data_IF_186522885490
#
_entry.id   IF_186522885490
#
_cell.length_a   1.000
_cell.length_b   1.000
_cell.length_c   1.000
_cell.angle_alpha   90.00
_cell.angle_beta   90.00
_cell.angle_gamma   90.00
#
_symmetry.space_group_name_H-M   'P 1'
#
loop_
_entity.id
_entity.type
_entity.pdbx_description
1 polymer ?
#
# COMPACT_ATOMS: atom_id res chain seq x y z
N UNK A 1 12.56 -24.70 59.20
CA UNK A 1 11.53 -23.57 59.21
C UNK A 1 12.41 -22.96 57.45
N UNK A 2 11.81 -23.10 56.82
CA UNK A 2 11.30 -21.94 55.64
C UNK A 2 11.91 -20.95 54.71
N UNK A 3 11.94 -20.64 53.76
CA UNK A 3 12.03 -19.62 52.58
C UNK A 3 13.16 -19.10 52.97
N UNK A 4 14.11 -19.46 51.80
CA UNK A 4 15.09 -18.45 51.00
C UNK A 4 14.50 -18.37 49.82
N UNK A 5 13.21 -18.47 49.54
CA UNK A 5 12.98 -16.93 48.29
C UNK A 5 13.66 -16.87 46.89
N UNK A 6 13.35 -17.91 46.49
CA UNK A 6 13.76 -17.76 44.92
C UNK A 6 13.63 -16.50 44.37
N UNK A 7 14.57 -15.98 43.69
CA UNK A 7 14.76 -14.72 42.94
C UNK A 7 16.41 -14.87 42.00
N UNK A 8 16.13 -15.25 40.75
CA UNK A 8 16.53 -15.29 39.57
C UNK A 8 16.47 -15.69 38.23
N UNK A 9 15.96 -15.18 37.18
CA UNK A 9 16.28 -15.70 35.84
C UNK A 9 15.12 -16.96 35.29
N UNK A 10 14.17 -16.38 34.33
CA UNK A 10 13.78 -15.38 33.38
C UNK A 10 12.99 -15.73 32.36
N UNK A 11 11.73 -14.44 32.34
CA UNK A 11 11.02 -14.25 31.80
C UNK A 11 11.08 -14.50 30.58
N UNK A 12 9.92 -16.10 30.41
CA UNK A 12 9.56 -16.14 29.03
C UNK A 12 8.25 -15.96 28.99
N UNK A 13 8.35 -14.54 28.67
CA UNK A 13 6.93 -13.12 28.81
C UNK A 13 6.68 -13.57 27.23
N UNK A 14 5.96 -14.36 26.80
CA UNK A 14 4.87 -14.28 25.42
C UNK A 14 5.28 -14.05 24.23
N UNK A 15 6.16 -13.92 23.07
CA UNK A 15 6.29 -13.33 22.16
C UNK A 15 4.64 -13.53 21.35
N UNK A 16 3.39 -12.99 21.95
CA UNK A 16 2.78 -12.97 20.78
C UNK A 16 3.09 -12.27 19.93
N UNK A 17 2.90 -12.12 18.65
CA UNK A 17 3.04 -11.17 17.45
C UNK A 17 1.95 -10.70 17.85
N UNK A 18 1.84 -9.29 18.87
CA UNK A 18 0.62 -8.45 18.97
C UNK A 18 1.00 -8.07 17.61
N UNK A 19 -0.43 -8.40 16.42
CA UNK A 19 -0.03 -7.85 14.91
C UNK A 19 -0.62 -6.03 15.59
N UNK A 20 0.34 -5.18 15.57
CA UNK A 20 0.08 -3.82 16.10
C UNK A 20 -0.84 -3.22 14.97
N UNK A 21 -1.84 -2.89 15.57
CA UNK A 21 -2.48 -1.85 14.42
C UNK A 21 -1.69 -1.06 15.19
N UNK A 22 -0.99 -0.47 13.85
CA UNK A 22 -0.34 0.61 13.45
C UNK A 22 -0.98 1.84 14.32
N UNK A 23 -0.40 2.80 14.83
CA UNK A 23 -1.72 3.58 15.61
C UNK A 23 -2.08 4.86 14.41
N UNK A 24 -1.43 4.92 13.23
CA UNK A 24 -1.61 5.95 12.38
C UNK A 24 -1.16 5.30 11.24
N UNK A 25 -1.95 6.31 10.03
CA UNK A 25 -1.22 5.72 8.75
C UNK A 25 0.13 5.81 8.43
N UNK A 26 0.67 6.90 8.86
CA UNK A 26 2.21 6.64 8.29
C UNK A 26 3.18 5.62 8.86
N UNK A 27 2.87 5.28 10.22
CA UNK A 27 3.31 4.01 10.76
C UNK A 27 3.18 2.82 10.26
N UNK A 28 1.66 3.05 10.15
CA UNK A 28 1.03 1.62 9.04
C UNK A 28 2.05 1.26 7.70
N UNK A 29 2.37 2.29 6.71
CA UNK A 29 3.18 2.35 5.85
C UNK A 29 4.32 2.09 6.11
N UNK A 30 4.91 2.62 6.91
CA UNK A 30 6.99 2.34 7.15
C UNK A 30 6.99 0.61 7.32
N UNK A 31 6.31 0.45 8.26
CA UNK A 31 6.03 -1.03 8.73
C UNK A 31 5.98 -1.96 7.54
N UNK A 32 5.00 -1.78 6.83
CA UNK A 32 5.29 -2.65 5.90
C UNK A 32 5.44 -1.64 4.52
N UNK A 33 6.02 -1.24 4.16
CA UNK A 33 7.10 -0.45 3.23
C UNK A 33 8.60 -1.42 3.08
N UNK A 34 8.91 -1.42 4.96
CA UNK A 34 9.97 -2.10 5.40
C UNK A 34 9.94 -3.51 5.33
N UNK A 35 8.57 -4.14 5.96
CA UNK A 35 8.70 -5.97 5.82
C UNK A 35 8.93 -5.82 4.58
N UNK A 36 7.92 -5.46 3.54
CA UNK A 36 7.96 -5.17 2.21
C UNK A 36 8.89 -5.68 1.53
N UNK A 37 10.10 -4.37 1.79
CA UNK A 37 11.45 -4.07 1.44
C UNK A 37 12.54 -5.74 1.62
N UNK A 38 12.25 -6.08 3.01
CA UNK A 38 12.74 -7.07 3.57
C UNK A 38 12.63 -8.34 2.55
N UNK A 39 11.58 -8.34 2.02
CA UNK A 39 10.76 -9.78 1.45
C UNK A 39 11.83 -9.43 0.19
N UNK A 40 11.39 -8.55 -0.35
CA UNK A 40 11.93 -7.89 -2.00
C UNK A 40 13.90 -8.32 -2.27
N UNK A 41 14.21 -7.71 -1.11
CA UNK A 41 15.88 -7.78 -1.01
C UNK A 41 16.18 -9.39 -0.87
N UNK A 42 15.38 -10.28 0.16
CA UNK A 42 15.59 -11.83 -0.22
C UNK A 42 15.00 -12.46 -1.49
N UNK A 43 14.02 -11.94 -2.18
CA UNK A 43 13.66 -12.79 -2.82
C UNK A 43 14.20 -12.46 -4.74
N UNK A 44 15.26 -11.05 -4.73
CA UNK A 44 16.37 -10.58 -5.33
C UNK A 44 17.70 -11.36 -5.43
N UNK A 45 17.69 -12.14 -3.81
CA UNK A 45 19.00 -12.32 -3.86
C UNK A 45 20.13 -11.34 -3.23
N UNK A 46 19.73 -9.86 -2.87
CA UNK A 46 20.40 -9.13 -2.09
C UNK A 46 21.17 -9.49 -0.37
N UNK A 47 22.21 -9.08 -0.14
CA UNK A 47 22.26 -9.43 1.10
C UNK A 47 21.65 -8.79 2.01
N UNK A 48 21.19 -7.48 2.21
CA UNK A 48 20.47 -6.57 2.98
C UNK A 48 19.96 -5.64 2.21
N UNK A 49 18.51 -5.01 2.55
CA UNK A 49 17.39 -3.73 2.43
C UNK A 49 18.61 -2.65 2.37
N UNK A 50 18.32 -1.35 1.72
CA UNK A 50 16.64 -1.74 0.59
C UNK A 50 17.63 -2.61 -0.88
N UNK A 51 16.63 -3.13 -1.31
CA UNK A 51 16.72 -4.02 -2.77
C UNK A 51 17.07 -3.07 -3.80
N UNK A 52 18.02 -3.07 -4.29
CA UNK A 52 18.67 -2.05 -5.78
C UNK A 52 18.57 -2.66 -6.92
N UNK A 53 18.42 -2.14 -7.98
CA UNK A 53 18.52 -2.17 -9.25
C UNK A 53 16.47 -2.77 -9.56
N UNK A 54 15.87 -1.73 -8.91
CA UNK A 54 14.34 -1.85 -9.08
C UNK A 54 13.65 -0.48 -9.06
N UNK A 55 12.62 -0.23 -10.31
CA UNK A 55 12.58 1.23 -10.05
C UNK A 55 10.32 0.96 -9.51
N UNK A 56 10.05 1.20 -8.46
CA UNK A 56 8.60 1.36 -8.24
C UNK A 56 7.94 2.33 -8.81
N UNK A 57 6.45 1.89 -8.96
CA UNK A 57 5.61 2.62 -9.89
C UNK A 57 4.58 2.56 -8.89
N UNK A 58 3.91 3.22 -8.20
CA UNK A 58 3.16 3.30 -7.03
C UNK A 58 1.62 3.52 -7.33
N UNK A 59 0.48 2.97 -7.15
CA UNK A 59 -0.56 2.89 -7.55
C UNK A 59 -1.50 3.18 -6.69
N UNK A 60 -3.07 3.79 -6.04
CA UNK A 60 -3.65 4.30 -4.80
C UNK A 60 -4.52 2.76 -5.04
N UNK A 61 -4.33 2.43 -3.68
CA UNK A 61 -4.94 1.11 -3.21
C UNK A 61 -6.59 1.51 -3.57
N UNK A 62 -7.61 0.35 -4.28
CA UNK A 62 -8.65 0.31 -4.29
C UNK A 62 -9.48 -0.71 -3.34
N UNK A 63 -10.91 -0.50 -3.12
CA UNK A 63 -11.78 -0.69 -2.58
C UNK A 63 -11.91 -2.25 -3.32
N UNK A 64 -11.56 -3.53 -1.88
CA UNK A 64 -11.93 -5.07 -2.22
C UNK A 64 -13.09 -5.25 -2.95
N UNK A 65 -14.38 -4.87 -2.69
CA UNK A 65 -14.97 -4.98 -3.03
C UNK A 65 -15.43 -4.28 -4.82
N UNK A 66 -15.04 -3.41 -4.86
CA UNK A 66 -14.78 -1.83 -5.89
C UNK A 66 -14.10 -1.45 -6.10
N UNK A 67 -13.16 -2.10 -7.65
CA UNK A 67 -11.74 -2.13 -8.20
C UNK A 67 -11.70 -0.93 -9.07
N UNK A 68 -13.01 0.02 -8.76
CA UNK A 68 -12.83 1.28 -9.56
C UNK A 68 -12.57 2.69 -8.24
N UNK A 69 -13.00 1.99 -7.15
CA UNK A 69 -13.11 2.71 -5.66
C UNK A 69 -11.66 3.10 -4.76
N UNK A 70 -11.47 4.13 -4.94
CA UNK A 70 -10.43 5.00 -3.98
C UNK A 70 -11.25 6.28 -3.18
N UNK A 71 -10.55 6.26 -2.06
CA UNK A 71 -11.11 6.91 -1.26
C UNK A 71 -9.66 8.08 -0.59
N UNK A 72 -9.98 9.15 -0.14
CA UNK A 72 -9.07 10.21 0.43
C UNK A 72 -7.86 9.54 1.97
N UNK A 73 -8.55 8.35 2.05
CA UNK A 73 -7.47 7.72 3.04
C UNK A 73 -6.48 6.68 2.36
N UNK A 74 -7.16 5.84 0.79
CA UNK A 74 -6.16 5.10 0.17
C UNK A 74 -5.31 5.94 -0.67
N UNK A 75 -5.49 7.23 -0.75
CA UNK A 75 -4.37 7.96 -1.08
C UNK A 75 -3.54 8.53 -0.57
N UNK A 76 -3.91 8.75 0.42
CA UNK A 76 -3.04 8.86 2.04
C UNK A 76 -2.07 7.63 2.15
N UNK A 77 -2.30 6.16 2.29
CA UNK A 77 -1.59 4.89 2.59
C UNK A 77 -0.44 5.01 1.17
N UNK A 78 -0.84 5.45 0.41
CA UNK A 78 -0.40 5.18 -1.11
C UNK A 78 0.96 5.98 -1.15
N UNK A 79 1.03 7.67 -0.81
CA UNK A 79 1.73 8.55 -0.59
C UNK A 79 2.67 8.30 0.30
N UNK A 80 2.35 7.92 1.75
CA UNK A 80 3.25 7.44 2.92
C UNK A 80 4.01 6.30 2.12
N UNK A 81 3.52 5.33 1.52
CA UNK A 81 4.00 4.35 1.03
C UNK A 81 5.18 4.89 0.17
N UNK A 82 4.99 5.74 -0.66
CA UNK A 82 5.83 6.34 -1.59
C UNK A 82 6.97 7.25 -0.75
N UNK A 83 6.68 7.79 -0.17
CA UNK A 83 7.48 8.65 0.61
C UNK A 83 8.33 7.43 1.24
N UNK A 84 8.48 6.45 1.90
CA UNK A 84 9.50 5.67 2.75
C UNK A 84 10.18 4.83 1.26
N UNK A 85 9.74 4.41 0.51
CA UNK A 85 10.26 4.17 -1.03
C UNK A 85 11.28 5.24 -1.37
N UNK A 86 11.28 6.17 -1.38
CA UNK A 86 11.79 7.68 -1.75
C UNK A 86 12.89 7.80 -0.91
N UNK A 87 12.73 7.96 0.49
CA UNK A 87 13.58 8.04 1.31
C UNK A 87 14.43 6.72 1.57
N UNK A 88 13.77 5.47 1.20
CA UNK A 88 14.93 4.57 1.40
C UNK A 88 15.80 4.68 0.06
N UNK A 89 15.47 5.35 -0.89
CA UNK A 89 16.80 5.48 -2.04
C UNK A 89 15.82 4.92 -3.58
N UNK A 90 14.94 4.54 -3.10
CA UNK A 90 13.99 3.95 -4.75
C UNK A 90 14.12 5.12 -5.48
N UNK A 91 13.91 4.86 -6.98
CA UNK A 91 13.43 5.69 -7.98
C UNK A 91 12.24 5.29 -8.15
N UNK A 92 10.97 6.21 -7.64
CA UNK A 92 9.51 6.01 -7.82
C UNK A 92 8.81 6.67 -8.71
N UNK A 93 8.50 6.41 -9.65
CA UNK A 93 7.39 6.72 -10.64
C UNK A 93 5.95 7.20 -9.94
N UNK A 94 5.68 8.14 -10.17
CA UNK A 94 3.82 8.68 -9.95
C UNK A 94 3.15 7.81 -11.84
N UNK A 95 1.88 7.48 -11.24
CA UNK A 95 0.98 7.11 -12.63
C UNK A 95 0.00 8.85 -12.44
N UNK A 96 0.24 9.51 -12.91
CA UNK A 96 -0.58 10.96 -13.66
C UNK A 96 -1.54 10.34 -14.10
N UNK A 97 -2.75 10.64 -13.46
CA UNK A 97 -4.23 10.60 -14.17
C UNK A 97 -4.06 10.13 -15.63
N UNK A 98 -4.38 9.13 -16.08
CA UNK A 98 -4.44 8.59 -17.59
C UNK A 98 -4.53 7.33 -18.20
N UNK A 99 -3.60 6.74 -17.25
CA UNK A 99 -3.31 5.17 -17.50
C UNK A 99 -3.76 4.68 -16.60
N UNK A 100 -5.42 4.22 -16.91
CA UNK A 100 -5.81 2.77 -16.19
C UNK A 100 -5.48 1.91 -15.91
N UNK A 101 -4.74 1.52 -15.01
CA UNK A 101 -4.35 -0.27 -14.48
C UNK A 101 -5.38 -0.76 -13.96
N UNK A 102 -5.88 -1.59 -15.82
CA UNK A 102 -7.17 -2.26 -15.36
C UNK A 102 -6.87 -4.00 -14.63
N UNK A 103 -7.43 -4.04 -13.18
CA UNK A 103 -7.74 -5.16 -12.64
C UNK A 103 -8.54 -6.12 -13.18
N UNK A 104 -7.94 -7.21 -13.42
CA UNK A 104 -9.11 -7.99 -13.78
C UNK A 104 -9.91 -9.24 -12.82
N UNK A 105 -10.60 -8.94 -12.58
CA UNK A 105 -11.59 -9.86 -11.20
C UNK A 105 -11.48 -11.07 -10.97
N UNK A 106 -11.75 -11.76 -12.17
CA UNK A 106 -11.80 -13.44 -12.05
C UNK A 106 -10.95 -14.59 -12.18
N UNK A 107 -9.94 -13.55 -12.79
CA UNK A 107 -8.13 -14.13 -12.54
C UNK A 107 -7.43 -13.81 -11.38
N UNK A 108 -7.77 -12.87 -11.12
CA UNK A 108 -7.07 -11.99 -10.02
C UNK A 108 -5.47 -11.57 -10.67
N UNK A 109 -5.16 -11.56 -11.93
CA UNK A 109 -4.30 -11.17 -12.74
C UNK A 109 -4.38 -9.47 -12.84
N UNK A 110 -3.31 -8.74 -12.62
CA UNK A 110 -3.03 -7.67 -12.97
C UNK A 110 -3.17 -7.35 -14.69
N UNK A 111 -3.98 -6.78 -15.36
CA UNK A 111 -4.28 -6.72 -16.82
C UNK A 111 -3.50 -4.84 -17.25
N UNK A 112 -2.39 -4.93 -17.64
CA UNK A 112 -1.37 -3.74 -17.64
C UNK A 112 -2.38 -4.05 -19.15
N UNK A 113 -2.61 -2.62 -18.70
CA UNK A 113 -3.96 -2.60 -20.54
C UNK A 113 -2.01 -2.17 -21.32
N UNK A 114 -1.73 -2.86 -22.55
CA UNK A 114 -0.93 -2.84 -23.44
C UNK A 114 -0.64 -1.25 -24.07
N UNK A 115 0.96 -1.16 -23.23
CA UNK A 115 1.52 0.03 -23.70
C UNK A 115 3.10 -0.04 -22.53
N UNK A 116 3.39 -1.43 -22.20
CA UNK A 116 4.79 -1.72 -21.73
C UNK A 116 6.26 -1.20 -22.99
N UNK A 117 5.52 -1.49 -23.70
CA UNK A 117 6.27 -0.49 -25.26
C UNK A 117 6.62 0.61 -25.27
N UNK A 118 6.01 1.61 -23.88
CA UNK A 118 6.10 3.08 -24.20
C UNK A 118 7.24 3.12 -22.84
N UNK A 119 7.12 1.80 -22.12
CA UNK A 119 8.01 2.16 -20.74
C UNK A 119 9.34 1.97 -21.53
N UNK A 120 9.98 3.41 -22.30
CA UNK A 120 11.19 3.64 -22.02
C UNK A 120 12.24 2.64 -22.45
N UNK A 121 13.08 1.74 -23.30
CA UNK A 121 14.45 1.35 -23.80
C UNK A 121 15.12 2.57 -23.38
N UNK A 122 15.81 2.53 -22.37
CA UNK A 122 17.64 2.57 -22.31
C UNK A 122 17.38 2.24 -20.58
N UNK A 123 18.69 1.58 -20.38
CA UNK A 123 19.48 1.15 -19.10
C UNK A 123 18.33 0.43 -18.68
N UNK A 124 18.22 -1.21 -18.10
CA UNK A 124 17.48 -2.51 -17.70
C UNK A 124 17.53 -1.72 -16.09
N UNK A 125 16.37 -0.70 -15.70
CA UNK A 125 15.81 -0.68 -14.36
C UNK A 125 14.34 -1.97 -14.40
N UNK A 126 14.76 -2.82 -13.23
CA UNK A 126 13.56 -3.62 -13.44
C UNK A 126 12.33 -2.89 -12.42
N UNK A 127 11.06 -2.88 -13.41
CA UNK A 127 9.71 -2.39 -13.18
C UNK A 127 9.22 -3.30 -11.81
N UNK A 128 9.02 -2.58 -10.35
CA UNK A 128 7.86 -3.47 -9.46
C UNK A 128 6.79 -2.62 -9.62
N UNK A 129 5.21 -3.04 -10.10
CA UNK A 129 4.17 -2.00 -9.18
C UNK A 129 3.67 -2.31 -7.83
N UNK A 130 3.88 -1.22 -7.08
CA UNK A 130 3.25 -1.17 -6.08
C UNK A 130 1.66 -1.10 -5.88
N UNK A 131 0.93 -1.95 -5.76
CA UNK A 131 -0.80 -2.22 -5.80
C UNK A 131 -1.24 -2.60 -4.74
N UNK A 132 -2.69 -2.67 -4.59
CA UNK A 132 -3.14 -3.64 -2.93
C UNK A 132 -4.77 -2.78 -3.52
N UNK A 133 -5.16 -3.38 -2.13
CA UNK A 133 -6.85 -3.56 -2.17
C UNK A 133 -6.78 -2.65 -0.14
N UNK A 134 -8.22 -2.63 -0.26
CA UNK A 134 -8.46 -1.98 1.06
C UNK A 134 -10.07 -2.69 1.78
N UNK A 135 -9.89 -2.89 2.52
CA UNK A 135 -11.59 -3.23 3.07
C UNK A 135 -12.10 -2.36 4.55
N UNK A 136 -12.78 -2.01 4.61
CA UNK A 136 -13.64 -0.83 5.62
C UNK A 136 -14.29 -1.73 6.82
N UNK A 137 -14.11 -2.05 7.92
CA UNK A 137 -14.77 -2.22 8.99
C UNK A 137 -15.31 -1.23 9.33
N UNK A 138 -16.04 -1.13 10.48
CA UNK A 138 -16.63 -0.61 11.76
C UNK A 138 -15.62 0.17 12.66
N UNK A 139 -14.46 -0.45 12.91
CA UNK A 139 -13.74 -0.24 13.85
C UNK A 139 -12.01 -0.01 13.17
N UNK A 140 -11.90 -0.85 12.00
CA UNK A 140 -10.28 -0.52 11.22
C UNK A 140 -10.36 -0.27 9.74
N UNK A 141 -9.79 -0.15 9.09
CA UNK A 141 -9.28 -0.26 7.86
C UNK A 141 -8.13 -1.00 7.81
N UNK A 142 -8.27 -2.35 7.01
CA UNK A 142 -7.57 -3.18 6.00
C UNK A 142 -6.72 -2.86 5.22
N UNK A 143 -5.46 -2.70 4.90
CA UNK A 143 -4.79 -2.28 3.63
C UNK A 143 -4.28 -4.05 3.29
N UNK A 144 -4.51 -4.31 1.88
CA UNK A 144 -3.72 -5.50 1.39
C UNK A 144 -2.75 -4.72 0.21
N UNK A 145 -0.85 -4.58 0.10
CA UNK A 145 -0.63 -4.08 -0.62
C UNK A 145 0.27 -5.71 -1.40
N UNK A 146 1.37 -5.35 -2.39
CA UNK A 146 1.69 -6.49 -3.16
C UNK A 146 2.58 -5.44 -4.28
N UNK A 147 4.07 -5.51 -4.20
CA UNK A 147 5.10 -5.46 -5.23
C UNK A 147 4.89 -6.51 -5.91
N UNK A 148 4.70 -6.16 -7.38
CA UNK A 148 4.79 -6.83 -8.59
C UNK A 148 5.73 -6.46 -9.67
N UNK A 149 6.04 -7.33 -10.10
CA UNK A 149 7.50 -7.71 -11.40
C UNK A 149 6.72 -7.60 -12.38
N UNK A 150 6.83 -6.10 -13.49
CA UNK A 150 6.52 -5.77 -14.65
C UNK A 150 6.53 -6.73 -15.47
N UNK A 151 7.55 -7.14 -15.51
CA UNK A 151 8.28 -7.81 -16.80
C UNK A 151 7.68 -9.67 -16.46
N UNK A 152 7.50 -10.03 -15.18
CA UNK A 152 7.11 -11.52 -14.89
C UNK A 152 6.06 -11.90 -14.68
N UNK A 153 5.49 -10.71 -13.83
CA UNK A 153 4.04 -10.39 -13.10
C UNK A 153 4.51 -11.04 -11.90
N UNK A 154 5.65 -11.49 -11.67
CA UNK A 154 6.12 -12.41 -10.39
C UNK A 154 5.16 -11.29 -8.89
N UNK A 155 4.92 -11.92 -8.33
CA UNK A 155 4.43 -10.68 -6.63
C UNK A 155 6.18 -11.49 -6.19
N UNK A 156 6.88 -9.71 -5.94
CA UNK A 156 8.32 -10.18 -4.89
C UNK A 156 7.79 -9.72 -3.84
N UNK A 157 6.74 -8.80 -3.07
CA UNK A 157 6.73 -8.77 -1.64
C UNK A 157 5.26 -8.57 -1.54
N UNK A 158 4.88 -8.88 -0.16
CA UNK A 158 3.47 -8.25 0.32
C UNK A 158 3.53 -7.96 1.85
N UNK A 159 2.58 -7.28 1.84
CA UNK A 159 2.33 -6.24 3.31
C UNK A 159 0.75 -6.26 3.64
N UNK A 160 0.64 -6.30 4.85
CA UNK A 160 -0.90 -5.87 5.49
C UNK A 160 -0.54 -5.19 6.37
N UNK A 161 -1.53 -4.20 6.60
CA UNK A 161 -0.99 -3.21 8.17
C UNK A 161 -2.83 -3.58 7.95
N UNK A 162 -3.37 -2.88 9.21
CA UNK A 162 -4.71 -2.62 10.08
C UNK A 162 -4.48 -1.08 10.81
N UNK A 163 -5.14 -0.17 10.23
CA UNK A 163 -5.24 0.84 10.81
C UNK A 163 -6.51 1.66 11.32
N UNK A 164 -6.34 1.80 12.78
CA UNK A 164 -7.81 1.69 13.45
C UNK A 164 -8.88 2.91 13.23
N UNK A 165 -10.20 2.85 12.80
CA UNK A 165 -10.89 4.18 12.52
C UNK A 165 -11.02 4.70 13.44
N UNK A 166 -9.90 6.45 13.81
CA UNK A 166 -10.18 7.22 14.57
C UNK A 166 -11.50 8.43 13.71
N UNK A 167 -11.69 9.58 15.02
CA UNK A 167 -12.39 10.46 14.64
C UNK A 167 -11.98 11.21 13.40
N UNK A 168 -10.61 11.76 12.86
CA UNK A 168 -9.89 12.18 12.12
C UNK A 168 -10.07 11.28 10.94
N UNK A 169 -9.37 10.04 11.10
CA UNK A 169 -9.81 9.29 9.71
C UNK A 169 -11.53 9.39 8.99
N UNK A 170 -12.45 9.29 9.82
CA UNK A 170 -13.76 8.97 9.02
C UNK A 170 -13.54 9.70 7.82
N UNK A 171 -13.75 11.00 7.69
CA UNK A 171 -13.88 11.73 6.61
C UNK A 171 -13.25 11.42 5.07
N UNK A 172 -12.12 10.90 5.28
CA UNK A 172 -11.07 10.30 4.75
C UNK A 172 -11.56 9.18 3.57
N UNK A 173 -12.31 7.70 4.60
CA UNK A 173 -13.09 6.43 3.93
C UNK A 173 -14.27 6.67 3.10
N UNK A 174 -14.88 8.29 3.33
CA UNK A 174 -15.85 8.57 2.08
C UNK A 174 -15.14 9.45 0.51
N UNK A 175 -15.60 8.66 -0.30
CA UNK A 175 -15.26 9.20 -1.03
C UNK A 175 -16.15 10.38 -2.08
N UNK A 176 -15.70 11.72 -1.35
CA UNK A 176 -16.87 12.88 -2.25
C UNK A 176 -16.53 13.19 -3.62
N UNK A 177 -16.23 12.31 -4.41
CA UNK A 177 -16.21 11.88 -5.21
C UNK A 177 -17.06 11.39 -6.06
N UNK A 178 -17.79 10.13 -5.22
CA UNK A 178 -19.43 9.28 -6.04
C UNK A 178 -20.27 10.61 -5.23
N UNK A 179 -20.03 11.61 -4.35
CA UNK A 179 -21.14 12.55 -4.06
C UNK A 179 -21.70 13.38 -4.36
N UNK A 180 -20.77 13.88 -5.30
CA UNK A 180 -20.67 15.07 -5.51
C UNK A 180 -21.98 15.14 -7.20
N UNK A 181 -22.86 15.85 -6.32
CA UNK A 181 -24.41 16.09 -7.47
C UNK A 181 -23.81 17.14 -8.36
N UNK A 182 -23.20 16.97 -9.45
CA UNK A 182 -23.00 18.07 -10.03
C UNK A 182 -23.90 19.15 -10.28
N UNK A 183 -23.81 20.31 -9.29
CA UNK A 183 -24.39 21.26 -9.26
C UNK A 183 -24.31 22.39 -10.47
N UNK A 184 -24.62 22.53 -11.88
CA UNK A 184 -24.04 23.94 -12.47
C UNK A 184 -23.84 25.13 -12.05
N UNK A 185 -22.46 25.47 -12.18
CA UNK A 185 -22.07 26.78 -11.44
C UNK A 185 -22.77 27.29 -12.14
N UNK A 186 -23.67 27.38 -13.35
CA UNK A 186 -24.36 28.51 -13.81
C UNK A 186 -25.95 28.17 -13.96
N UNK A 187 -26.51 29.20 -13.41
CA UNK A 187 -27.66 29.19 -13.49
C UNK A 187 -28.40 30.11 -14.99
N UNK A 188 -28.84 29.65 -15.88
CA UNK A 188 -29.38 30.47 -16.33
C UNK A 188 -30.91 30.90 -16.32
N UNK A 189 -30.78 32.03 -16.03
CA UNK A 189 -32.54 32.58 -16.56
C UNK A 189 -32.91 33.17 -17.08
N UNK A 190 -34.11 32.25 -17.73
CA UNK A 190 -34.72 32.86 -18.83
C UNK A 190 -35.90 33.80 -18.59
N UNK A 191 -35.00 35.04 -19.44
CA UNK A 191 -35.68 36.04 -19.24
C UNK A 191 -36.98 36.37 -20.36
#
# INVERSE_FOLDING_TARGET
MKRILALLVLTIGLLLPLAAAAASVPEAADAMASAMDAQMARKLGQDAPPAKGISIMVTTPVDLGDLEGANPLSRQMAEEMARWFVQSGYRVQEIRKGRTILFQPETGELLLTRKAELLGTQNVSSVAILAGTYTITPKSVRFNMRLIHTPTNEVLAMGTATVPVSEELRPLLVDASRNRTIQPSVGTSLR
#
